data_IF_350350541633
#
_entry.id   IF_350350541633
#
_cell.length_a   1.000
_cell.length_b   1.000
_cell.length_c   1.000
_cell.angle_alpha   90.00
_cell.angle_beta   90.00
_cell.angle_gamma   90.00
#
_symmetry.space_group_name_H-M   'P 1'
#
loop_
_entity.id
_entity.type
_entity.pdbx_description
1 polymer ?
#
# COMPACT_ATOMS: atom_id res chain seq x y z
N UNK A 1 67.26 -47.45 -8.23
CA UNK A 1 65.30 -47.25 -8.26
C UNK A 1 64.99 -47.35 -6.67
N UNK A 2 64.83 -46.97 -6.13
CA UNK A 2 63.70 -47.05 -4.99
C UNK A 2 62.26 -46.96 -5.15
N UNK A 3 61.56 -48.06 -5.19
CA UNK A 3 60.18 -48.14 -5.19
C UNK A 3 59.73 -46.86 -4.05
N UNK A 4 58.76 -46.33 -3.79
CA UNK A 4 58.08 -45.58 -3.03
C UNK A 4 56.83 -46.34 -2.36
N UNK A 5 57.01 -46.72 -1.67
CA UNK A 5 55.66 -47.17 -0.47
C UNK A 5 55.27 -46.58 -0.65
N UNK A 6 53.70 -45.25 -1.37
CA UNK A 6 52.74 -44.91 -0.48
C UNK A 6 51.82 -45.32 0.35
N UNK A 7 52.31 -45.05 1.82
CA UNK A 7 51.04 -44.99 2.68
C UNK A 7 49.70 -44.41 2.42
N UNK A 8 48.44 -44.47 2.48
CA UNK A 8 47.14 -43.98 2.52
C UNK A 8 46.90 -44.25 3.56
N UNK A 9 46.84 -42.86 4.48
CA UNK A 9 46.49 -42.68 5.88
C UNK A 9 44.56 -42.02 5.83
N UNK A 10 44.38 -42.61 6.15
CA UNK A 10 43.07 -42.05 5.94
C UNK A 10 42.15 -41.22 7.12
N UNK A 11 42.43 -40.02 7.38
CA UNK A 11 41.80 -38.44 8.36
C UNK A 11 40.77 -39.10 8.51
N UNK A 12 39.93 -39.24 9.17
CA UNK A 12 38.75 -38.89 9.98
C UNK A 12 38.40 -37.34 10.23
N UNK A 13 37.84 -36.09 9.99
CA UNK A 13 38.30 -35.18 10.21
C UNK A 13 36.61 -35.22 11.05
N UNK A 14 36.81 -34.90 12.48
CA UNK A 14 35.41 -34.93 13.09
C UNK A 14 35.04 -33.07 12.91
N UNK A 15 34.07 -32.78 12.57
CA UNK A 15 33.32 -31.53 11.96
C UNK A 15 32.78 -31.33 13.72
N UNK A 16 33.65 -30.44 14.22
CA UNK A 16 32.89 -29.68 15.68
C UNK A 16 31.96 -28.40 15.05
N UNK A 17 30.94 -28.94 14.61
CA UNK A 17 29.95 -27.27 14.37
C UNK A 17 29.93 -26.67 15.39
N UNK A 18 31.07 -25.72 15.57
CA UNK A 18 31.00 -24.19 16.63
C UNK A 18 29.30 -23.79 16.24
N UNK A 19 28.42 -23.49 17.07
CA UNK A 19 27.19 -23.02 17.59
C UNK A 19 27.54 -21.85 17.21
N UNK A 20 27.24 -21.04 16.11
CA UNK A 20 27.73 -19.74 15.40
C UNK A 20 26.07 -18.96 16.46
N UNK A 21 25.93 -17.88 17.16
CA UNK A 21 24.38 -17.49 17.74
C UNK A 21 23.87 -16.68 16.74
N UNK A 22 22.67 -17.54 16.56
CA UNK A 22 21.70 -16.88 15.52
C UNK A 22 21.07 -15.88 16.73
N UNK A 23 21.46 -14.53 15.59
CA UNK A 23 20.94 -13.37 15.72
C UNK A 23 19.56 -13.68 15.38
N UNK A 24 18.40 -13.77 16.29
CA UNK A 24 17.08 -13.65 16.16
C UNK A 24 16.81 -12.12 15.54
N UNK A 25 16.63 -11.89 14.43
CA UNK A 25 16.46 -10.77 13.67
C UNK A 25 14.95 -10.67 14.17
N UNK A 26 14.57 -9.80 15.05
CA UNK A 26 12.87 -9.71 15.26
C UNK A 26 12.62 -8.88 13.59
N UNK A 27 12.02 -9.41 12.52
CA UNK A 27 10.99 -8.99 12.10
C UNK A 27 10.15 -8.55 12.44
N UNK A 28 10.14 -7.05 13.06
CA UNK A 28 8.82 -6.18 12.92
C UNK A 28 8.03 -6.49 11.74
N UNK A 29 7.35 -7.43 12.00
CA UNK A 29 6.49 -7.70 11.15
C UNK A 29 5.15 -6.28 11.46
N UNK A 30 4.96 -5.41 11.07
CA UNK A 30 4.01 -4.60 11.34
C UNK A 30 2.90 -5.15 10.18
N UNK A 31 2.11 -5.63 11.28
CA UNK A 31 0.89 -6.39 10.33
C UNK A 31 -0.07 -5.42 10.18
N UNK A 32 0.22 -5.23 8.52
CA UNK A 32 -0.61 -4.75 8.08
C UNK A 32 -1.99 -5.18 7.78
N UNK A 33 -2.86 -4.97 8.47
CA UNK A 33 -4.43 -5.38 8.37
C UNK A 33 -4.18 -5.60 6.61
N UNK A 34 -4.52 -7.41 6.37
CA UNK A 34 -5.02 -7.82 4.88
C UNK A 34 -5.82 -6.87 4.38
N UNK A 35 -5.41 -6.73 3.02
CA UNK A 35 -6.15 -5.52 2.60
C UNK A 35 -7.91 -6.47 1.96
N UNK A 36 -8.79 -5.59 2.37
CA UNK A 36 -10.07 -6.59 2.39
C UNK A 36 -10.91 -6.69 1.08
N UNK A 37 -10.08 -6.19 0.27
CA UNK A 37 -11.54 -5.93 -0.86
C UNK A 37 -10.57 -7.05 -2.32
N UNK A 38 -11.30 -7.45 -3.16
CA UNK A 38 -10.87 -8.35 -4.05
C UNK A 38 -10.43 -7.91 -5.43
N UNK A 39 -11.59 -7.27 -6.42
CA UNK A 39 -11.69 -6.83 -7.32
C UNK A 39 -10.99 -5.59 -7.19
N UNK A 40 -10.99 -4.68 -6.43
CA UNK A 40 -10.92 -3.38 -6.22
C UNK A 40 -9.01 -3.38 -6.09
N UNK A 41 -8.39 -2.62 -6.59
CA UNK A 41 -7.30 -2.00 -6.77
C UNK A 41 -6.91 -1.46 -5.56
N UNK A 42 -5.58 -1.33 -4.51
CA UNK A 42 -4.85 -0.40 -3.64
C UNK A 42 -5.10 1.10 -4.74
N UNK A 43 -5.63 2.31 -4.04
CA UNK A 43 -6.11 3.18 -5.00
C UNK A 43 -4.62 4.11 -4.18
N UNK A 44 -4.17 3.56 -3.23
CA UNK A 44 -3.13 5.05 -2.51
C UNK A 44 -1.76 4.69 -3.04
N UNK A 45 -1.24 5.17 -3.72
CA UNK A 45 0.04 5.06 -4.32
C UNK A 45 1.13 4.68 -3.12
N UNK A 46 1.97 3.75 -3.73
CA UNK A 46 3.41 3.48 -2.92
C UNK A 46 4.55 4.87 -3.51
N UNK A 47 3.80 5.69 -4.18
CA UNK A 47 5.14 7.04 -4.91
C UNK A 47 4.11 7.70 -5.10
N UNK A 48 5.20 9.17 -4.58
CA UNK A 48 4.30 10.31 -5.32
C UNK A 48 3.89 10.29 -6.73
N UNK A 49 2.46 10.67 -6.82
CA UNK A 49 1.79 10.98 -8.04
C UNK A 49 2.16 12.28 -8.76
N UNK A 50 2.83 13.29 -8.11
CA UNK A 50 3.58 14.42 -9.21
C UNK A 50 5.19 13.91 -9.67
N UNK A 51 5.89 13.21 -8.77
CA UNK A 51 7.03 12.63 -8.91
C UNK A 51 8.02 12.18 -7.70
N UNK A 52 8.87 11.77 -8.13
CA UNK A 52 9.78 11.37 -6.95
C UNK A 52 10.51 12.09 -6.33
N UNK A 53 10.67 13.54 -6.60
CA UNK A 53 10.91 14.78 -5.46
C UNK A 53 10.25 15.57 -4.65
N UNK A 54 8.71 14.90 -4.97
CA UNK A 54 7.52 15.56 -3.85
C UNK A 54 7.94 14.63 -2.48
N UNK A 55 7.57 15.31 -1.90
CA UNK A 55 6.83 14.98 -0.12
C UNK A 55 5.82 14.44 0.03
N UNK A 56 5.32 13.06 -0.25
CA UNK A 56 4.26 12.48 0.10
C UNK A 56 4.25 11.89 1.10
N UNK A 57 2.72 12.29 1.94
CA UNK A 57 2.59 11.20 3.21
C UNK A 57 2.37 9.87 3.35
N UNK A 58 2.91 9.04 4.13
CA UNK A 58 2.82 7.68 3.98
C UNK A 58 1.45 6.75 4.27
N UNK A 59 0.99 5.82 4.49
CA UNK A 59 -0.52 4.91 5.12
C UNK A 59 -0.50 5.08 6.13
N UNK A 60 1.04 5.22 6.77
CA UNK A 60 0.41 4.82 8.47
C UNK A 60 0.44 6.18 8.97
N UNK A 61 0.63 7.61 7.93
CA UNK A 61 1.08 9.25 8.65
C UNK A 61 -0.82 9.68 8.32
N UNK A 62 -1.06 8.47 7.07
CA UNK A 62 -2.79 9.52 7.05
C UNK A 62 -3.86 8.83 7.77
N UNK A 63 -3.58 7.39 8.01
CA UNK A 63 -4.37 6.60 8.83
C UNK A 63 -4.80 5.78 7.78
N UNK A 64 -4.65 5.87 6.95
CA UNK A 64 -5.01 4.84 5.30
C UNK A 64 -5.60 3.49 5.93
N UNK A 65 -6.97 3.01 5.69
CA UNK A 65 -7.78 1.89 6.29
C UNK A 65 -8.78 1.20 5.27
N UNK A 66 -8.78 0.30 4.26
CA UNK A 66 -9.39 -0.53 3.65
C UNK A 66 -10.86 -1.19 4.30
N UNK A 67 -11.68 -0.60 4.23
CA UNK A 67 -12.92 -1.77 4.63
C UNK A 67 -14.07 -2.28 3.30
N UNK A 68 -14.07 -3.33 3.48
CA UNK A 68 -15.46 -4.08 3.07
C UNK A 68 -16.47 -3.76 3.29
N UNK A 69 -17.25 -3.10 2.61
CA UNK A 69 -18.90 -2.93 3.21
C UNK A 69 -19.50 -2.02 3.47
N UNK A 70 -20.79 -1.67 4.06
CA UNK A 70 -21.25 -0.54 4.00
C UNK A 70 -20.37 0.54 4.63
N UNK A 71 -20.14 1.86 3.96
CA UNK A 71 -18.99 3.03 4.11
C UNK A 71 -19.24 3.66 5.57
N UNK A 72 -18.33 3.43 6.65
CA UNK A 72 -18.51 3.77 8.06
C UNK A 72 -19.12 5.56 8.05
N UNK A 73 -19.82 5.58 8.85
CA UNK A 73 -20.20 6.83 8.96
C UNK A 73 -21.37 7.71 7.96
N UNK A 74 -21.55 7.17 6.90
CA UNK A 74 -22.19 7.53 5.80
C UNK A 74 -23.54 6.64 5.19
N UNK A 75 -24.21 6.79 4.46
CA UNK A 75 -25.77 6.26 3.88
C UNK A 75 -25.76 5.94 3.03
N UNK A 76 -24.48 5.55 2.41
CA UNK A 76 -24.39 5.10 0.69
C UNK A 76 -22.70 3.94 0.74
N UNK A 77 -22.76 2.83 0.19
CA UNK A 77 -22.63 1.61 -0.28
C UNK A 77 -22.93 0.89 0.46
N UNK A 78 -22.78 -0.86 -0.52
CA UNK A 78 -23.47 -1.53 0.21
C UNK A 78 -22.34 -2.82 0.53
N UNK A 79 -22.86 -4.11 0.59
CA UNK A 79 -21.87 -4.70 1.49
C UNK A 79 -20.52 -5.02 0.37
N UNK A 80 -20.98 -4.90 -0.66
CA UNK A 80 -20.00 -5.16 -2.07
C UNK A 80 -19.45 -4.03 -2.65
N UNK A 81 -19.22 -3.39 -1.33
CA UNK A 81 -18.18 -1.62 -2.10
C UNK A 81 -17.34 -1.51 -0.97
N UNK A 82 -15.89 -1.98 -1.71
CA UNK A 82 -14.68 -1.69 -1.04
C UNK A 82 -15.04 -0.30 -0.35
N UNK A 83 -14.22 0.38 0.14
CA UNK A 83 -13.90 1.86 0.42
C UNK A 83 -13.14 2.07 2.11
N UNK A 84 -12.11 3.76 1.44
CA UNK A 84 -10.83 3.98 2.18
C UNK A 84 -11.08 5.50 2.52
N UNK A 85 -11.35 6.20 4.03
CA UNK A 85 -11.59 7.48 4.63
C UNK A 85 -10.10 7.34 5.51
N UNK A 86 -9.37 8.32 5.00
CA UNK A 86 -8.31 9.19 5.70
C UNK A 86 -8.11 10.60 5.48
N UNK A 87 -7.46 11.35 6.33
CA UNK A 87 -6.79 12.45 6.38
C UNK A 87 -5.37 12.95 5.95
N UNK A 88 -5.47 13.89 4.92
CA UNK A 88 -3.77 13.98 4.98
C UNK A 88 -3.64 14.93 6.11
N UNK A 89 -2.08 14.89 6.53
CA UNK A 89 -2.00 15.86 7.38
C UNK A 89 -1.72 17.32 7.26
N UNK A 90 -1.23 18.03 8.00
CA UNK A 90 -0.79 19.46 7.71
C UNK A 90 0.09 19.39 7.10
N UNK A 91 -0.10 20.50 5.93
CA UNK A 91 1.07 20.88 4.96
C UNK A 91 1.08 20.09 4.11
N UNK A 92 0.14 19.04 3.58
CA UNK A 92 -0.28 18.47 2.82
C UNK A 92 -1.75 18.62 2.18
N UNK A 93 -2.06 18.26 1.18
CA UNK A 93 -2.95 18.10 0.25
C UNK A 93 -3.76 17.23 -0.29
N UNK A 94 -4.91 16.47 -0.46
CA UNK A 94 -5.13 14.91 -1.34
C UNK A 94 -5.02 15.83 -2.92
N UNK A 95 -4.19 14.64 -3.43
CA UNK A 95 -3.81 14.99 -4.60
C UNK A 95 -4.71 13.34 -5.79
N UNK A 96 -5.68 13.63 -6.41
CA UNK A 96 -6.22 12.73 -7.12
C UNK A 96 -5.75 12.60 -8.67
N UNK A 97 -5.99 11.37 -9.10
CA UNK A 97 -5.44 10.99 -10.39
C UNK A 97 -6.39 10.78 -11.51
N UNK A 98 -7.07 11.29 -12.41
CA UNK A 98 -8.13 10.73 -13.28
C UNK A 98 -7.51 9.76 -14.07
N UNK A 99 -8.75 9.08 -14.66
CA UNK A 99 -8.45 7.94 -15.62
C UNK A 99 -8.26 8.81 -16.95
N UNK A 100 -9.24 9.75 -17.28
CA UNK A 100 -9.74 9.91 -18.39
C UNK A 100 -9.06 10.93 -18.74
N UNK A 101 -7.93 11.92 -17.97
CA UNK A 101 -7.18 12.45 -18.40
C UNK A 101 -5.93 12.89 -18.12
N UNK A 102 -5.69 11.61 -17.35
CA UNK A 102 -4.48 11.08 -16.80
C UNK A 102 -3.74 12.96 -16.10
N UNK A 103 -4.26 13.43 -15.86
CA UNK A 103 -4.40 14.95 -14.88
C UNK A 103 -4.12 14.19 -13.25
N UNK A 104 -3.58 14.82 -12.51
CA UNK A 104 -3.81 15.31 -11.15
C UNK A 104 -4.16 16.55 -10.35
N UNK A 105 -5.44 16.27 -9.73
CA UNK A 105 -6.13 17.55 -9.70
C UNK A 105 -5.98 17.39 -7.99
N UNK A 106 -5.78 18.67 -7.23
CA UNK A 106 -5.59 18.78 -5.54
C UNK A 106 -7.55 18.77 -5.02
N UNK A 107 -7.55 17.79 -3.95
CA UNK A 107 -8.84 17.39 -3.20
C UNK A 107 -8.77 17.97 -2.05
N UNK A 108 -10.00 17.98 -1.55
CA UNK A 108 -9.92 18.33 -0.04
C UNK A 108 -9.26 17.97 0.88
N UNK A 109 -8.77 17.87 1.59
CA UNK A 109 -7.81 16.99 2.93
C UNK A 109 -8.46 15.86 3.79
N UNK A 110 -9.66 15.81 3.79
CA UNK A 110 -10.01 14.36 4.10
C UNK A 110 -10.66 13.96 2.37
N UNK A 111 -10.33 12.38 2.58
CA UNK A 111 -10.54 11.51 1.15
C UNK A 111 -11.94 10.33 1.70
N UNK A 112 -12.37 10.78 1.01
CA UNK A 112 -13.55 9.53 1.21
C UNK A 112 -13.60 9.27 -0.38
N UNK A 113 -12.93 7.85 -0.62
CA UNK A 113 -12.92 7.00 -1.91
C UNK A 113 -14.16 5.33 -1.22
N UNK A 114 -14.66 4.96 -2.82
CA UNK A 114 -14.99 4.22 -2.69
C UNK A 114 -14.88 3.28 -4.14
N UNK A 115 -15.23 1.82 -4.08
CA UNK A 115 -15.03 1.07 -5.02
C UNK A 115 -16.13 -0.21 -5.11
N UNK A 116 -16.83 -0.70 -5.92
CA UNK A 116 -17.34 -1.69 -6.36
C UNK A 116 -16.59 -2.96 -6.27
N UNK A 117 -16.93 -4.02 -5.57
CA UNK A 117 -16.96 -5.24 -6.01
C UNK A 117 -17.14 -5.92 -7.44
N UNK A 118 -18.23 -5.87 -6.80
CA UNK A 118 -19.32 -7.00 -8.65
C UNK A 118 -20.53 -5.28 -9.21
N UNK A 119 -20.36 -5.97 -10.25
CA UNK A 119 -21.03 -5.19 -10.75
C UNK A 119 -20.79 -4.63 -12.02
N UNK A 120 -21.13 -3.52 -12.59
CA UNK A 120 -21.04 -3.08 -14.24
C UNK A 120 -19.98 -2.10 -13.96
N UNK A 121 -19.63 -1.47 -12.39
CA UNK A 121 -18.36 -0.78 -12.27
C UNK A 121 -17.33 -1.54 -11.30
N UNK A 122 -17.25 -2.92 -11.29
CA UNK A 122 -16.57 -3.15 -10.59
C UNK A 122 -15.05 -3.29 -10.85
N UNK A 123 -14.44 -2.90 -9.78
CA UNK A 123 -13.06 -2.42 -9.87
C UNK A 123 -12.96 -0.99 -9.67
N UNK A 124 -13.87 -0.03 -10.07
CA UNK A 124 -13.32 1.56 -10.43
C UNK A 124 -13.93 2.28 -9.29
N UNK A 125 -13.08 2.69 -8.85
CA UNK A 125 -12.82 3.51 -7.89
C UNK A 125 -13.57 5.00 -8.31
N UNK A 126 -14.00 5.60 -7.46
CA UNK A 126 -14.67 6.97 -6.86
C UNK A 126 -14.56 7.75 -5.50
N UNK A 127 -14.48 9.31 -5.78
CA UNK A 127 -13.71 9.78 -4.92
C UNK A 127 -15.37 11.10 -4.51
N UNK A 128 -15.33 10.79 -3.20
CA UNK A 128 -16.76 11.86 -2.87
C UNK A 128 -17.95 11.16 -2.57
N UNK A 129 -18.93 12.03 -1.54
CA UNK A 129 -19.79 11.72 -0.87
C UNK A 129 -21.09 11.94 -1.94
N UNK A 130 -21.69 10.60 -1.96
CA UNK A 130 -23.12 10.87 -3.04
C UNK A 130 -24.02 10.66 -2.31
N UNK A 131 -25.42 11.60 -1.95
CA UNK A 131 -25.35 12.46 -2.63
C UNK A 131 -24.91 14.06 -2.86
N UNK A 132 -24.00 14.76 -1.76
CA UNK A 132 -24.01 15.87 -1.28
C UNK A 132 -22.59 16.10 -2.45
N UNK A 133 -21.99 15.61 -3.29
CA UNK A 133 -21.24 15.80 -3.86
C UNK A 133 -21.27 14.72 -5.16
N UNK A 134 -20.96 15.17 -7.00
CA UNK A 134 -20.64 13.76 -7.63
C UNK A 134 -20.21 13.48 -7.52
N UNK A 135 -19.45 12.02 -7.54
CA UNK A 135 -18.62 11.51 -7.17
C UNK A 135 -17.80 11.24 -8.87
N UNK A 136 -16.20 11.31 -8.50
CA UNK A 136 -15.23 11.60 -9.27
C UNK A 136 -14.94 10.12 -9.64
N UNK A 137 -14.36 9.65 -10.93
CA UNK A 137 -13.90 8.60 -11.18
C UNK A 137 -12.03 8.93 -10.88
N UNK A 138 -11.69 8.05 -10.27
CA UNK A 138 -10.44 7.80 -9.90
C UNK A 138 -9.68 7.17 -10.17
N UNK A 139 -7.96 6.49 -10.45
CA UNK A 139 -7.36 5.70 -10.40
C UNK A 139 -6.35 5.33 -9.54
N UNK A 140 -6.02 6.93 -8.62
CA UNK A 140 -4.76 6.70 -7.52
C UNK A 140 -5.47 7.50 -6.62
N UNK A 141 -4.78 7.95 -5.63
CA UNK A 141 -4.78 8.73 -4.64
C UNK A 141 -3.62 9.06 -3.46
N UNK A 142 -3.40 10.69 -3.47
CA UNK A 142 -2.57 10.38 -2.08
C UNK A 142 -2.23 12.09 -1.75
N UNK A 143 -1.95 11.72 -0.18
CA UNK A 143 -1.62 13.05 -0.18
C UNK A 143 -0.26 13.53 -0.43
N UNK A 144 0.16 14.79 -0.94
CA UNK A 144 1.25 15.44 -1.09
C UNK A 144 1.47 16.38 -0.74
N UNK A 145 2.43 17.06 -0.19
CA UNK A 145 3.20 18.44 -0.22
C UNK A 145 2.76 19.43 -0.68
N UNK A 146 1.56 20.48 -0.25
CA UNK A 146 1.58 22.03 -1.09
C UNK A 146 2.75 22.56 -1.41
N UNK A 147 3.17 22.48 -2.65
CA UNK A 147 4.20 23.27 -2.79
C UNK A 147 3.54 24.69 -3.52
N UNK A 148 3.74 25.60 -2.46
CA UNK A 148 3.89 26.89 -2.73
C UNK A 148 4.54 27.42 -3.66
N UNK A 149 4.09 27.51 -4.57
CA UNK A 149 4.75 28.34 -5.83
C UNK A 149 5.13 29.51 -5.06
#
# INVERSE_FOLDING_TARGET
>A
MRAIDVVIVVSFVESSFSCLPTQTVEVTTTTVAPYPCSTCPMIYGSGCLGGATDVCATVAEVGLSYTLGIIPGYSFGDANTCSTIFSCPLGTTSQVKLPITGNIVPGPPLVIAWCQETGANAGTWYYGIPPAVIPVEIVATQCQGIVSG
#
